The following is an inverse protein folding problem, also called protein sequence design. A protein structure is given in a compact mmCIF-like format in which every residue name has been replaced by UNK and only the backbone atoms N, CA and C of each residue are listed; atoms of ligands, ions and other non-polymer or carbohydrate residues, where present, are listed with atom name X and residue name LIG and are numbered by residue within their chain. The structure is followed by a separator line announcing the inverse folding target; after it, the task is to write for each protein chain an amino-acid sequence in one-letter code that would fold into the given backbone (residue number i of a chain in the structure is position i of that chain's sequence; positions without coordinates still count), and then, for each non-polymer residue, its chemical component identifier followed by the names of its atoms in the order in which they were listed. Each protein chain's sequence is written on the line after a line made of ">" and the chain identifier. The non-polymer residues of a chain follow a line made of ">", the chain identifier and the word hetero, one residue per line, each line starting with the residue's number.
data_IF_139421475624
#
_entry.id   IF_139421475624
#
_cell.length_a   1.000
_cell.length_b   1.000
_cell.length_c   1.000
_cell.angle_alpha   90.00
_cell.angle_beta   90.00
_cell.angle_gamma   90.00
#
_symmetry.space_group_name_H-M   'P 1'
#
loop_
_entity.id
_entity.type
_entity.pdbx_description
1 polymer ?
#
# COMPACT_ATOMS: atom_id res chain seq x y z
N UNK A 1 13.99 21.74 -18.71
CA UNK A 1 14.12 20.56 -17.22
C UNK A 1 15.57 20.59 -16.99
N UNK A 2 16.18 20.55 -15.34
CA UNK A 2 17.30 20.53 -15.01
C UNK A 2 17.41 19.55 -14.57
N UNK A 3 18.40 18.69 -15.62
CA UNK A 3 18.37 17.38 -14.80
C UNK A 3 19.21 17.59 -13.33
N UNK A 4 18.98 17.75 -12.51
CA UNK A 4 19.24 18.44 -10.70
C UNK A 4 18.66 17.23 -10.26
N UNK A 5 19.08 16.76 -9.54
CA UNK A 5 18.32 16.24 -7.63
C UNK A 5 18.56 17.46 -7.03
N UNK A 6 17.20 17.04 -6.18
CA UNK A 6 17.36 18.31 -5.18
C UNK A 6 16.74 17.05 -4.26
N UNK A 7 17.73 17.65 -3.08
CA UNK A 7 17.50 16.71 -1.42
C UNK A 7 16.26 17.53 -0.78
N UNK A 8 15.25 16.84 -0.92
CA UNK A 8 13.91 17.21 0.00
C UNK A 8 14.85 18.00 1.20
N UNK A 9 14.10 19.05 1.91
CA UNK A 9 14.85 19.71 3.12
C UNK A 9 13.93 18.99 4.13
N UNK A 10 14.68 18.72 5.40
CA UNK A 10 14.01 18.30 6.81
C UNK A 10 14.53 17.31 7.01
N UNK A 11 14.43 16.65 8.37
CA UNK A 11 14.66 15.62 8.92
C UNK A 11 14.63 14.11 7.95
N UNK A 12 14.96 13.38 7.74
CA UNK A 12 15.18 12.33 7.37
C UNK A 12 13.63 11.59 7.42
N UNK A 13 12.87 11.70 5.94
CA UNK A 13 11.61 11.54 5.80
C UNK A 13 11.50 9.89 6.35
N UNK A 14 12.19 9.17 6.86
CA UNK A 14 11.97 7.57 7.08
C UNK A 14 12.36 8.05 8.70
N UNK A 15 12.57 8.55 9.48
CA UNK A 15 12.90 8.88 10.79
C UNK A 15 12.52 8.07 12.11
N UNK A 16 10.95 8.64 11.84
CA UNK A 16 10.18 8.33 12.68
C UNK A 16 9.16 7.09 12.07
N UNK A 17 9.52 5.71 10.87
CA UNK A 17 9.77 4.67 10.88
C UNK A 17 10.25 3.73 11.57
N UNK A 18 9.29 2.53 12.08
CA UNK A 18 10.30 1.64 12.91
C UNK A 18 10.09 0.31 11.46
N UNK A 19 11.40 0.75 11.36
CA UNK A 19 11.85 -0.73 10.00
C UNK A 19 12.73 -1.93 11.13
N UNK A 20 12.14 -2.59 11.72
CA UNK A 20 12.21 -3.87 12.83
C UNK A 20 12.57 -4.65 12.34
N UNK A 21 12.55 -5.12 10.70
CA UNK A 21 13.13 -6.20 9.80
C UNK A 21 13.71 -5.46 8.49
N UNK A 22 14.49 -6.06 7.77
CA UNK A 22 15.16 -5.65 6.88
C UNK A 22 15.04 -6.40 5.96
N UNK A 23 13.73 -7.39 6.00
CA UNK A 23 13.17 -7.98 4.67
C UNK A 23 11.94 -7.68 4.54
N UNK A 24 11.71 -6.84 5.34
CA UNK A 24 9.86 -5.33 4.81
C UNK A 24 10.55 -4.39 4.37
N UNK A 25 10.88 -4.23 3.28
CA UNK A 25 11.39 -2.94 2.62
C UNK A 25 9.75 -2.05 2.39
N UNK A 26 10.02 -0.94 2.95
CA UNK A 26 8.53 0.22 3.57
C UNK A 26 8.12 -0.24 1.76
N UNK A 27 6.82 -0.09 1.77
CA UNK A 27 6.01 -0.07 0.39
C UNK A 27 5.72 1.06 -0.33
N UNK A 28 6.37 1.69 -0.41
CA UNK A 28 5.87 3.37 -0.73
C UNK A 28 5.94 3.58 -2.63
N UNK A 29 5.19 4.50 -2.64
CA UNK A 29 4.75 4.63 -4.20
C UNK A 29 3.47 5.88 -4.42
N UNK A 30 4.10 6.62 -5.65
CA UNK A 30 3.39 7.56 -6.62
C UNK A 30 1.67 7.46 -6.74
N UNK A 31 0.74 7.86 -5.99
CA UNK A 31 -0.70 7.31 -6.41
C UNK A 31 -1.03 9.03 -6.99
N UNK A 32 -1.85 9.37 -8.05
CA UNK A 32 -2.10 10.46 -8.28
C UNK A 32 -1.32 11.81 -7.65
N UNK A 33 0.05 11.80 -7.95
CA UNK A 33 0.98 12.97 -7.57
C UNK A 33 0.91 12.90 -6.03
N UNK A 34 0.94 12.32 -5.73
CA UNK A 34 0.98 12.45 -3.84
C UNK A 34 1.78 11.00 -3.74
N UNK A 35 3.04 11.31 -2.50
CA UNK A 35 3.62 9.90 -2.04
C UNK A 35 3.06 9.00 -1.09
N UNK A 36 2.87 7.85 -1.43
CA UNK A 36 2.12 7.13 -0.37
C UNK A 36 3.23 5.90 0.50
N UNK A 37 3.06 5.18 1.58
CA UNK A 37 3.54 4.59 2.10
C UNK A 37 2.26 3.30 2.67
N UNK A 38 3.13 2.17 2.48
CA UNK A 38 2.51 1.03 3.32
C UNK A 38 3.56 0.31 4.35
N UNK A 39 3.25 0.63 5.40
CA UNK A 39 3.77 0.42 6.96
C UNK A 39 3.07 -1.38 7.55
N UNK A 40 4.05 -2.34 6.81
CA UNK A 40 3.80 -3.56 6.62
C UNK A 40 3.00 -3.97 8.05
N UNK A 41 3.87 -3.57 8.80
CA UNK A 41 3.38 -4.40 10.39
C UNK A 41 1.99 -3.34 10.99
N UNK A 42 1.69 -2.77 10.87
CA UNK A 42 0.87 -1.83 11.29
C UNK A 42 -0.24 -1.92 10.36
N UNK A 43 -0.07 -2.51 9.01
CA UNK A 43 -0.69 -2.24 7.68
C UNK A 43 -1.37 -1.42 7.58
N UNK A 44 -0.47 0.05 7.83
CA UNK A 44 -0.68 1.34 7.97
C UNK A 44 -0.83 1.76 6.30
N UNK A 45 -1.68 2.57 6.05
CA UNK A 45 -1.28 3.46 4.92
C UNK A 45 -0.82 4.92 5.45
N UNK A 46 -0.43 5.88 5.07
CA UNK A 46 0.33 6.72 5.04
C UNK A 46 1.02 7.76 3.75
N UNK A 47 0.24 9.38 3.63
CA UNK A 47 0.64 10.22 2.56
C UNK A 47 1.70 10.80 2.97
N UNK A 48 2.70 11.03 2.53
CA UNK A 48 3.67 12.44 2.86
C UNK A 48 2.97 13.90 2.47
N UNK A 49 3.42 14.76 3.61
CA UNK A 49 2.95 16.29 3.27
C UNK A 49 4.68 16.57 3.13
N UNK A 50 4.73 17.55 1.81
CA UNK A 50 5.77 17.76 1.53
C UNK A 50 6.12 19.36 1.91
N UNK A 51 5.03 19.94 2.30
CA UNK A 51 5.05 21.27 2.82
C UNK A 51 5.09 21.24 4.62
N UNK A 52 5.37 19.96 5.23
CA UNK A 52 5.16 19.94 6.39
C UNK A 52 6.49 18.94 6.79
N UNK A 53 6.88 18.29 5.74
CA UNK A 53 7.93 17.20 5.78
C UNK A 53 7.35 16.14 6.72
N UNK A 54 6.36 15.84 6.79
CA UNK A 54 5.65 15.00 7.54
C UNK A 54 4.69 13.62 7.24
N UNK A 55 4.70 12.42 7.82
CA UNK A 55 3.75 11.62 7.25
C UNK A 55 2.79 11.41 7.98
N UNK A 56 1.50 11.67 7.41
CA UNK A 56 0.08 11.36 7.62
C UNK A 56 -0.95 10.13 7.43
N UNK A 57 -1.08 9.60 8.77
CA UNK A 57 -1.88 8.40 8.54
C UNK A 57 -3.34 8.68 8.05
N UNK A 58 -3.54 7.44 7.28
CA UNK A 58 -4.84 7.90 6.48
C UNK A 58 -5.82 6.78 6.85
N UNK A 59 -5.15 5.46 7.12
CA UNK A 59 -6.12 3.98 7.93
C UNK A 59 -5.13 2.84 7.73
N UNK A 60 -5.98 2.28 7.96
CA UNK A 60 -5.36 0.62 7.80
C UNK A 60 -6.01 -0.11 6.44
N UNK A 61 -4.87 -1.06 6.09
CA UNK A 61 -5.77 -2.12 5.24
C UNK A 61 -6.54 -3.13 5.58
N UNK A 62 -7.68 -3.14 4.94
CA UNK A 62 -8.83 -4.36 5.42
C UNK A 62 -7.95 -5.69 5.25
N UNK A 63 -6.94 -5.65 5.18
CA UNK A 63 -6.10 -7.41 5.06
C UNK A 63 -4.93 -6.98 5.86
N UNK A 64 -5.08 -8.29 6.88
CA UNK A 64 -4.03 -8.91 7.93
C UNK A 64 -2.86 -9.19 7.21
N UNK A 65 -1.77 -8.46 7.49
CA UNK A 65 -0.64 -9.25 6.86
C UNK A 65 -0.28 -10.61 7.45
N UNK A 66 -0.45 -11.87 7.13
CA UNK A 66 -0.30 -13.14 6.90
C UNK A 66 -0.16 -13.81 6.19
N UNK A 67 1.75 -14.27 6.52
CA UNK A 67 2.36 -14.43 5.91
C UNK A 67 2.06 -16.11 5.00
N UNK A 68 1.36 -16.45 5.83
CA UNK A 68 1.01 -18.14 5.77
C UNK A 68 -0.20 -18.60 5.27
N UNK A 69 -1.14 -17.38 4.88
CA UNK A 69 -2.15 -17.56 3.91
C UNK A 69 -2.43 -17.01 2.57
N UNK A 70 -1.01 -15.72 2.73
CA UNK A 70 -0.72 -15.24 1.36
C UNK A 70 -1.68 -13.63 1.61
N UNK A 71 -1.03 -12.93 1.63
CA UNK A 71 -1.59 -11.63 0.92
C UNK A 71 -0.97 -10.73 -0.12
N UNK A 72 -1.13 -9.67 0.01
CA UNK A 72 -0.68 -8.69 -1.22
C UNK A 72 -1.07 -7.23 -1.47
N UNK A 73 -0.74 -6.35 -1.61
CA UNK A 73 -1.11 -5.09 -1.98
C UNK A 73 -0.21 -4.17 -3.68
N UNK A 74 -1.18 -3.80 -3.85
CA UNK A 74 -0.12 -2.90 -5.03
C UNK A 74 -1.08 -1.71 -5.18
N UNK A 75 0.10 -1.21 -5.43
CA UNK A 75 -0.25 0.66 -5.83
C UNK A 75 -0.27 0.63 -7.31
N UNK A 76 -0.87 1.58 -8.05
CA UNK A 76 -1.11 1.84 -9.06
C UNK A 76 -1.42 3.51 -9.44
N UNK A 77 -1.37 4.15 -9.99
CA UNK A 77 -1.47 5.34 -10.26
C UNK A 77 -2.48 6.30 -9.65
N UNK A 78 -3.80 5.39 -9.24
CA UNK A 78 -4.94 5.70 -9.08
C UNK A 78 -5.80 5.51 -7.93
N UNK A 79 -5.41 4.00 -8.35
CA UNK A 79 -5.57 3.51 -6.91
C UNK A 79 -5.04 2.03 -6.23
N UNK A 80 -5.16 2.00 -4.57
CA UNK A 80 -4.21 0.91 -3.88
C UNK A 80 -5.50 -0.15 -3.51
N UNK A 81 -4.75 -1.43 -4.11
CA UNK A 81 -5.13 -2.75 -3.83
C UNK A 81 -4.83 -3.49 -2.61
N UNK A 82 -5.43 -4.09 -2.26
CA UNK A 82 -5.22 -5.28 -1.51
C UNK A 82 -6.36 -6.56 -1.45
N UNK A 83 -5.39 -7.76 -1.17
CA UNK A 83 -6.27 -8.70 -1.62
C UNK A 83 -5.51 -10.06 0.48
N UNK A 84 -6.13 -10.78 0.19
CA UNK A 84 -6.62 -11.99 1.17
C UNK A 84 -6.69 -12.95 0.61
N UNK A 85 -6.57 -14.18 0.95
CA UNK A 85 -7.09 -15.66 0.81
C UNK A 85 -7.78 -15.89 2.08
N UNK A 86 -8.85 -16.92 1.95
CA UNK A 86 -9.33 -16.97 2.70
C UNK A 86 -9.38 -17.88 3.43
N UNK A 87 -9.41 -18.91 4.77
CA UNK A 87 -8.93 -20.15 5.36
C UNK A 87 -10.46 -20.80 4.79
N UNK A 88 -11.07 -20.50 3.74
CA UNK A 88 -12.36 -21.67 3.23
C UNK A 88 -12.13 -22.54 2.51
N UNK A 89 -12.36 -23.83 2.78
CA UNK A 89 -11.71 -24.66 1.29
C UNK A 89 -12.37 -24.58 -0.28
N UNK A 90 -12.88 -23.31 -0.38
CA UNK A 90 -12.63 -22.87 -1.58
C UNK A 90 -11.29 -21.75 -2.51
N UNK A 91 -10.93 -21.43 -0.84
CA UNK A 91 -9.71 -20.92 -1.20
C UNK A 91 -9.73 -19.29 -2.32
N UNK A 92 -11.33 -18.94 -1.55
CA UNK A 92 -11.35 -17.93 -2.70
C UNK A 92 -10.94 -16.46 -1.84
N UNK A 93 -10.00 -15.38 -2.83
CA UNK A 93 -9.53 -14.24 -2.96
C UNK A 93 -10.55 -13.05 -2.84
N UNK A 94 -9.89 -11.98 -1.15
CA UNK A 94 -10.86 -11.29 -1.33
C UNK A 94 -10.67 -10.10 -1.93
N UNK A 95 -10.94 -9.23 -2.75
CA UNK A 95 -10.09 -8.24 -2.88
C UNK A 95 -10.62 -6.71 -2.68
N UNK A 96 -9.85 -6.00 -2.45
CA UNK A 96 -10.45 -4.30 -1.63
C UNK A 96 -9.46 -3.56 -2.31
N UNK A 97 -10.53 -2.60 -2.83
CA UNK A 97 -9.37 -1.18 -4.10
C UNK A 97 -10.18 -0.09 -3.10
N UNK A 98 -8.93 1.09 -3.04
CA UNK A 98 -9.14 2.36 -2.43
C UNK A 98 -8.66 3.38 -3.15
N UNK A 99 -9.48 4.41 -3.72
CA UNK A 99 -8.81 5.67 -4.33
C UNK A 99 -8.64 7.13 -3.45
N UNK A 100 -6.94 6.98 -3.19
CA UNK A 100 -6.93 7.39 -1.59
C UNK A 100 -6.89 9.04 -2.22
N UNK A 101 -7.03 9.89 -1.13
CA UNK A 101 -6.62 11.27 -1.22
C UNK A 101 -5.98 11.71 -0.21
N UNK A 102 -4.36 12.89 -0.19
CA UNK A 102 -3.89 13.50 1.12
C UNK A 102 -4.97 14.31 1.98
N UNK A 103 -6.46 14.69 1.01
CA UNK A 103 -7.27 15.29 2.29
C UNK A 103 -8.12 14.44 3.14
N UNK A 104 -8.32 12.97 2.75
CA UNK A 104 -8.90 12.35 3.79
C UNK A 104 -9.00 12.21 4.76
N UNK A 105 -9.54 11.55 6.04
CA UNK A 105 -8.97 10.91 7.15
C UNK A 105 -9.28 10.10 7.38
N UNK A 106 -9.68 9.43 6.62
CA UNK A 106 -9.82 7.52 6.77
C UNK A 106 -10.14 7.22 5.48
N UNK A 107 -9.09 5.65 4.76
CA UNK A 107 -9.13 5.58 3.92
C UNK A 107 -10.87 4.43 3.85
N UNK A 108 -11.57 4.72 2.87
CA UNK A 108 -12.45 3.89 2.24
C UNK A 108 -12.24 3.26 1.33
N UNK A 109 -12.71 1.63 1.50
CA UNK A 109 -12.31 0.18 0.86
C UNK A 109 -13.54 -0.51 0.64
N UNK A 110 -13.68 -0.79 -1.11
CA UNK A 110 -14.47 -1.17 -1.87
C UNK A 110 -14.15 -2.80 -1.76
N UNK A 111 -15.05 -3.75 -1.21
CA UNK A 111 -14.68 -4.99 -1.44
C UNK A 111 -14.88 -5.59 -2.48
N UNK A 112 -14.55 -6.31 -3.30
CA UNK A 112 -14.79 -7.02 -4.79
C UNK A 112 -14.95 -8.35 -4.20
N UNK A 113 -16.27 -8.83 -4.29
CA UNK A 113 -16.71 -10.54 -3.98
C UNK A 113 -16.88 -10.98 -5.32
N UNK A 114 -16.39 -11.96 -5.44
CA UNK A 114 -15.92 -12.63 -6.77
C UNK A 114 -15.28 -11.67 -7.85
N UNK A 115 -14.17 -10.81 -7.55
CA UNK A 115 -13.44 -11.16 -8.66
C UNK A 115 -12.66 -12.33 -9.69
N UNK A 116 -13.01 -13.41 -9.00
CA UNK A 116 -12.34 -14.69 -9.96
C UNK A 116 -13.04 -15.61 -9.21
N UNK A 117 -14.27 -15.58 -9.96
CA UNK A 117 -14.79 -17.30 -9.97
C UNK A 117 -14.73 -17.85 -11.34
N UNK A 118 -13.83 -19.13 -10.77
CA UNK A 118 -13.54 -20.01 -11.38
C UNK A 118 -12.14 -19.95 -11.34
N UNK A 119 -11.34 -19.08 -11.14
CA UNK A 119 -9.75 -18.88 -11.11
C UNK A 119 -9.21 -19.03 -9.98
N UNK A 120 -7.86 -19.81 -9.43
CA UNK A 120 -7.27 -19.93 -8.65
C UNK A 120 -5.96 -19.19 -8.47
N UNK A 121 -6.29 -17.64 -8.22
CA UNK A 121 -5.31 -16.70 -7.84
C UNK A 121 -4.07 -17.35 -7.06
N UNK A 122 -2.50 -17.01 -7.37
CA UNK A 122 -1.59 -17.11 -6.43
C UNK A 122 -2.36 -16.42 -5.40
N UNK A 123 -2.14 -16.62 -4.07
CA UNK A 123 -2.96 -15.93 -3.07
C UNK A 123 -1.92 -15.46 -2.54
N UNK A 124 -0.17 -15.19 -2.52
CA UNK A 124 0.60 -14.25 -2.81
C UNK A 124 0.36 -13.34 -4.08
N UNK A 125 0.01 -12.01 -4.08
CA UNK A 125 0.68 -11.23 -5.23
C UNK A 125 2.08 -10.70 -4.45
N UNK A 126 3.23 -11.11 -5.49
CA UNK A 126 4.43 -10.22 -5.04
C UNK A 126 4.22 -8.86 -5.56
N UNK A 127 4.97 -7.76 -4.13
CA UNK A 127 4.97 -6.72 -4.42
C UNK A 127 5.58 -6.27 -5.88
N UNK A 128 4.18 -5.46 -6.87
CA UNK A 128 4.68 -5.04 -7.88
C UNK A 128 4.29 -3.68 -8.13
N UNK A 129 5.96 -2.86 -7.34
CA UNK A 129 5.54 -1.33 -7.65
C UNK A 129 6.04 -1.04 -8.97
N UNK A 130 4.92 -0.41 -9.56
CA UNK A 130 5.04 -0.08 -11.20
C UNK A 130 4.75 1.36 -11.09
N UNK A 131 6.38 1.75 -11.35
CA UNK A 131 6.29 3.41 -11.35
C UNK A 131 6.50 3.40 -12.69
N UNK A 132 5.15 3.95 -13.58
CA UNK A 132 5.26 4.50 -15.16
C UNK A 132 6.63 5.76 -14.78
N UNK A 133 7.43 5.73 -16.10
CA UNK A 133 7.89 6.85 -16.66
C UNK A 133 7.52 7.47 -17.49
#
# INVERSE_FOLDING_TARGET
>A
MTDSWKLVPGPDMLKDMNFMSPQFMPVIAVVNDNLYLLEIWSSEVRVYDIHANVWKKLGVVPVKVNAALGWGITFNSVVIRASSSNQSWKMTMSVYTCCPSPNMEELIWEEHKHCCDGFQLNPFIRNCSVMFV
#
